data_IF_373730909191
#
_entry.id   IF_373730909191
#
_cell.length_a   1.000
_cell.length_b   1.000
_cell.length_c   1.000
_cell.angle_alpha   90.00
_cell.angle_beta   90.00
_cell.angle_gamma   90.00
#
_symmetry.space_group_name_H-M   'P 1'
#
loop_
_entity.id
_entity.type
_entity.pdbx_description
1 polymer ?
#
# COMPACT_ATOMS: atom_id res chain seq x y z
N UNK A 1 3.16 8.69 14.65
CA UNK A 1 2.73 7.64 15.09
C UNK A 1 1.29 7.95 14.86
N UNK A 2 0.50 9.09 14.87
CA UNK A 2 -1.04 8.93 14.76
C UNK A 2 -1.43 8.24 13.29
N UNK A 3 -0.81 7.69 12.11
CA UNK A 3 -0.73 7.25 11.27
C UNK A 3 -1.50 5.70 11.50
N UNK A 4 -1.27 4.95 12.86
CA UNK A 4 -1.72 3.76 13.40
C UNK A 4 -2.15 3.67 14.78
N UNK A 5 -3.19 5.33 14.86
CA UNK A 5 -3.49 5.21 16.30
C UNK A 5 -4.81 4.09 16.56
N UNK A 6 -5.34 3.84 15.66
CA UNK A 6 -6.51 2.87 16.01
C UNK A 6 -6.63 1.55 15.96
N UNK A 7 -4.80 0.91 15.51
CA UNK A 7 -3.94 -0.41 15.36
C UNK A 7 -4.25 -0.86 16.74
N UNK A 8 -4.25 -2.35 17.25
CA UNK A 8 -3.61 -2.26 18.23
C UNK A 8 -1.75 -2.77 18.79
N UNK A 9 -1.32 -2.13 17.96
CA UNK A 9 0.35 -2.05 17.70
C UNK A 9 0.64 -0.78 18.11
N UNK A 10 -0.49 -0.01 18.31
CA UNK A 10 -0.19 1.53 18.14
C UNK A 10 0.34 1.80 19.96
N UNK A 11 -0.80 1.04 20.99
CA UNK A 11 -0.33 1.28 22.20
C UNK A 11 1.13 0.68 22.91
N UNK A 12 1.45 -0.36 22.04
CA UNK A 12 3.00 -1.50 22.22
C UNK A 12 4.04 -0.58 21.47
N UNK A 13 3.34 0.36 20.55
CA UNK A 13 4.77 0.76 19.97
C UNK A 13 4.54 2.28 20.75
N UNK A 14 3.85 2.80 21.19
CA UNK A 14 3.85 4.29 21.81
C UNK A 14 4.49 3.76 22.98
N UNK A 15 4.21 2.64 24.00
CA UNK A 15 4.75 2.40 24.92
C UNK A 15 6.85 2.10 24.59
N UNK A 16 6.89 1.71 23.55
CA UNK A 16 8.37 1.40 23.45
C UNK A 16 8.97 2.79 23.10
N UNK A 17 8.38 3.63 22.11
CA UNK A 17 8.91 4.94 21.69
C UNK A 17 9.09 5.97 23.00
N UNK A 18 7.54 5.71 24.27
CA UNK A 18 7.94 6.31 25.20
C UNK A 18 9.19 6.12 25.96
N UNK A 19 9.15 4.24 26.37
CA UNK A 19 10.39 4.35 27.35
C UNK A 19 11.74 4.73 26.03
N UNK A 20 11.95 4.45 24.58
CA UNK A 20 12.98 5.20 24.20
C UNK A 20 13.50 6.72 24.53
N UNK A 21 11.86 7.45 24.54
CA UNK A 21 12.26 9.04 24.28
C UNK A 21 12.48 9.06 25.84
N UNK A 22 12.42 8.50 27.19
CA UNK A 22 12.89 8.90 28.64
C UNK A 22 14.24 8.25 28.87
N UNK A 23 15.01 7.41 28.00
CA UNK A 23 15.83 6.93 27.66
C UNK A 23 16.90 8.35 27.33
N UNK A 24 16.46 8.80 25.82
CA UNK A 24 17.12 9.70 25.50
C UNK A 24 17.01 11.04 25.90
N UNK A 25 15.87 11.32 26.53
CA UNK A 25 15.91 12.66 27.74
C UNK A 25 16.54 12.33 28.87
N UNK A 26 17.44 11.26 29.37
CA UNK A 26 18.27 11.13 30.37
C UNK A 26 19.67 11.63 29.89
N UNK A 27 19.63 11.49 28.35
CA UNK A 27 21.21 11.79 27.55
C UNK A 27 21.20 13.63 27.03
N UNK A 28 19.74 14.28 27.04
CA UNK A 28 19.81 15.30 26.75
C UNK A 28 18.20 16.34 27.07
N UNK A 29 18.17 17.37 28.03
CA UNK A 29 17.17 17.81 28.44
C UNK A 29 16.12 18.47 26.95
N UNK A 30 16.99 18.77 26.24
CA UNK A 30 16.64 19.83 24.72
C UNK A 30 15.85 18.97 23.94
N UNK A 31 16.72 17.84 23.36
CA UNK A 31 15.50 16.97 22.71
C UNK A 31 13.96 16.60 22.64
N UNK A 32 13.83 16.70 23.86
CA UNK A 32 12.30 16.37 23.94
C UNK A 32 11.44 17.13 23.62
N UNK A 33 11.98 18.66 24.09
CA UNK A 33 11.57 19.56 23.81
C UNK A 33 10.97 19.86 22.07
N UNK A 34 12.03 19.30 21.32
CA UNK A 34 11.63 19.55 19.93
C UNK A 34 11.08 18.36 19.30
N UNK A 35 10.88 17.42 19.78
CA UNK A 35 9.99 16.10 19.29
C UNK A 35 8.60 16.64 19.11
N UNK A 36 7.50 17.33 19.93
CA UNK A 36 6.57 17.77 20.37
C UNK A 36 6.45 18.58 18.96
N UNK A 37 7.27 19.38 18.38
CA UNK A 37 7.47 20.19 17.32
C UNK A 37 6.96 19.60 16.17
N UNK A 38 7.09 18.14 15.73
CA UNK A 38 7.25 17.50 14.72
C UNK A 38 6.03 16.26 14.37
N UNK A 39 5.49 16.82 13.56
CA UNK A 39 3.85 16.12 13.47
C UNK A 39 3.64 15.19 11.86
N UNK A 40 3.48 14.22 12.30
CA UNK A 40 3.56 13.20 11.13
C UNK A 40 2.10 12.91 10.79
N UNK A 41 1.29 13.33 9.74
CA UNK A 41 0.07 13.41 9.33
C UNK A 41 -0.44 12.49 8.57
N UNK A 42 -1.49 11.47 8.94
CA UNK A 42 -1.73 10.22 8.45
C UNK A 42 -2.64 10.32 7.25
N UNK A 43 -3.11 9.35 6.83
CA UNK A 43 -4.36 9.16 5.99
C UNK A 43 -5.14 8.70 7.08
N UNK A 44 -6.88 8.93 6.34
CA UNK A 44 -7.68 8.10 7.43
C UNK A 44 -7.54 6.97 7.34
N UNK A 45 -7.64 6.09 8.51
CA UNK A 45 -7.45 4.92 8.68
C UNK A 45 -8.90 3.75 8.79
N UNK A 46 -9.11 2.85 7.80
CA UNK A 46 -10.15 2.08 7.59
C UNK A 46 -10.24 1.49 9.46
N UNK A 47 -11.40 1.04 9.60
CA UNK A 47 -11.83 0.68 10.88
C UNK A 47 -11.46 -0.93 11.08
N UNK A 48 -10.56 -1.43 12.01
CA UNK A 48 -9.87 -2.88 12.27
C UNK A 48 -10.66 -3.48 13.06
N UNK A 49 -11.27 -4.60 13.42
CA UNK A 49 -11.17 -5.45 14.65
C UNK A 49 -10.36 -6.19 15.60
N UNK A 50 -9.99 -5.64 16.49
CA UNK A 50 -9.13 -5.86 17.38
C UNK A 50 -8.92 -7.39 17.59
N UNK A 51 -10.23 -8.01 16.94
CA UNK A 51 -10.05 -9.71 17.18
C UNK A 51 -9.50 -10.29 15.78
N UNK A 52 -9.93 -9.14 14.83
CA UNK A 52 -8.96 -10.10 13.40
C UNK A 52 -7.56 -10.20 13.59
N UNK A 53 -7.24 -8.65 13.72
CA UNK A 53 -5.86 -8.39 14.22
C UNK A 53 -5.52 -9.56 15.06
N UNK A 54 -5.32 -9.61 16.08
CA UNK A 54 -5.18 -10.20 17.16
C UNK A 54 -4.99 -12.04 16.70
N UNK A 55 -6.11 -12.23 15.90
CA UNK A 55 -5.83 -13.56 15.63
C UNK A 55 -4.73 -14.04 14.45
N UNK A 56 -4.87 -12.82 13.70
CA UNK A 56 -3.79 -12.79 12.47
C UNK A 56 -2.52 -12.53 12.63
N UNK A 57 -2.08 -12.14 13.91
CA UNK A 57 -1.04 -11.57 14.60
C UNK A 57 -0.30 -13.14 15.62
N UNK A 58 -1.52 -13.72 16.01
CA UNK A 58 -1.20 -15.07 16.73
C UNK A 58 -0.67 -16.40 15.73
N UNK A 59 -1.67 -16.47 14.57
CA UNK A 59 -1.24 -17.43 13.33
C UNK A 59 -0.09 -16.64 12.99
N UNK A 60 0.46 -15.77 12.79
CA UNK A 60 1.66 -15.20 12.35
C UNK A 60 2.33 -15.83 13.26
N UNK A 61 2.63 -15.80 14.56
CA UNK A 61 3.70 -16.24 15.54
C UNK A 61 4.08 -17.51 15.63
N UNK A 62 2.77 -18.33 15.34
CA UNK A 62 2.78 -20.10 15.09
C UNK A 62 3.11 -20.65 13.65
N UNK A 63 3.01 -19.54 13.22
CA UNK A 63 2.80 -20.32 11.25
C UNK A 63 1.99 -21.24 10.82
N UNK A 64 1.08 -20.88 11.71
CA UNK A 64 -0.53 -21.43 11.84
C UNK A 64 -1.34 -20.92 10.47
N UNK A 65 -2.09 -21.54 9.34
CA UNK A 65 -2.52 -20.95 8.68
C UNK A 65 -4.41 -20.86 9.32
N UNK A 66 -4.74 -19.79 8.28
CA UNK A 66 -5.99 -19.23 8.57
C UNK A 66 -6.93 -19.75 7.80
N UNK A 67 -8.23 -19.89 8.20
CA UNK A 67 -9.67 -19.68 7.24
C UNK A 67 -10.17 -18.40 7.68
N UNK A 68 -10.10 -17.49 6.71
CA UNK A 68 -10.89 -16.44 6.69
C UNK A 68 -12.55 -16.32 5.53
N UNK A 69 -13.17 -15.61 6.06
CA UNK A 69 -14.94 -15.09 5.35
C UNK A 69 -14.05 -13.88 4.74
N UNK A 70 -13.78 -13.62 3.11
CA UNK A 70 -13.62 -12.40 2.61
C UNK A 70 -14.48 -12.05 1.82
N UNK A 71 -14.93 -11.12 1.56
CA UNK A 71 -15.46 -9.91 0.72
C UNK A 71 -14.13 -9.27 -0.34
N UNK A 72 -14.68 -9.44 -1.69
CA UNK A 72 -13.37 -9.49 -2.57
C UNK A 72 -13.80 -8.28 -3.17
N UNK A 73 -12.75 -6.84 -3.66
CA UNK A 73 -13.64 -5.74 -4.46
C UNK A 73 -14.83 -6.39 -5.06
N UNK A 74 -15.69 -5.00 -5.25
CA UNK A 74 -16.80 -4.80 -6.34
C UNK A 74 -17.48 -6.13 -5.88
N UNK A 75 -17.45 -7.08 -5.24
CA UNK A 75 -18.10 -8.21 -4.75
C UNK A 75 -19.01 -7.75 -3.64
N UNK A 76 -20.18 -8.32 -3.72
CA UNK A 76 -21.48 -8.35 -2.29
C UNK A 76 -21.01 -9.57 -1.59
N UNK A 77 -20.77 -10.58 -1.92
CA UNK A 77 -20.69 -12.22 -1.00
C UNK A 77 -19.37 -11.93 -0.75
N UNK A 78 -19.33 -12.69 0.51
CA UNK A 78 -18.15 -13.06 1.23
C UNK A 78 -17.75 -14.67 0.48
N UNK A 79 -16.52 -14.86 0.41
CA UNK A 79 -16.04 -16.27 0.23
C UNK A 79 -15.34 -17.04 1.10
N UNK A 80 -14.63 -17.90 1.71
CA UNK A 80 -13.80 -18.93 2.56
C UNK A 80 -12.68 -18.80 1.62
N UNK A 81 -11.72 -18.74 2.03
CA UNK A 81 -10.00 -18.76 1.95
C UNK A 81 -9.37 -19.23 3.04
N UNK A 82 -8.61 -20.40 2.92
CA UNK A 82 -7.35 -21.12 3.22
C UNK A 82 -6.51 -20.05 2.77
N UNK A 83 -5.67 -20.03 4.04
CA UNK A 83 -4.43 -18.72 3.79
C UNK A 83 -3.65 -18.90 4.62
N UNK A 84 -1.87 -18.95 4.08
CA UNK A 84 -0.57 -19.21 4.80
C UNK A 84 -0.39 -17.32 5.16
N UNK A 85 -0.92 -16.93 6.55
CA UNK A 85 -0.14 -15.56 6.55
C UNK A 85 1.48 -15.26 6.95
N UNK A 86 1.65 -14.49 5.79
CA UNK A 86 3.01 -13.89 5.52
C UNK A 86 3.53 -12.43 6.55
N UNK A 87 3.10 -11.53 5.78
CA UNK A 87 3.12 -10.74 6.65
C UNK A 87 1.68 -9.61 6.51
N UNK A 88 1.89 -8.58 7.80
CA UNK A 88 0.87 -7.32 7.68
C UNK A 88 1.83 -6.11 7.60
N UNK A 89 0.83 -5.22 6.38
CA UNK A 89 1.27 -4.22 5.91
C UNK A 89 0.05 -3.24 5.84
N UNK A 90 0.80 -1.99 6.51
CA UNK A 90 0.26 -0.81 6.33
C UNK A 90 0.08 -0.20 5.53
N UNK A 91 -0.74 0.19 4.54
CA UNK A 91 -0.75 1.10 3.26
C UNK A 91 -1.77 1.98 2.87
N UNK A 92 -1.59 3.03 2.93
CA UNK A 92 -2.73 4.37 2.63
C UNK A 92 -3.44 4.53 3.80
N UNK A 93 -3.58 4.38 5.41
CA UNK A 93 -4.89 3.88 5.93
C UNK A 93 -5.18 2.14 6.23
N UNK A 94 -4.84 1.47 5.42
CA UNK A 94 -5.23 0.11 5.26
C UNK A 94 -4.39 -0.75 5.89
N UNK A 95 -4.74 -1.59 6.34
CA UNK A 95 -3.87 -2.97 6.67
C UNK A 95 -4.19 -3.63 5.67
N UNK A 96 -3.15 -4.22 5.10
CA UNK A 96 -3.43 -5.31 4.15
C UNK A 96 -2.66 -6.72 4.79
N UNK A 97 -3.12 -7.20 4.66
CA UNK A 97 -2.26 -9.23 4.72
C UNK A 97 -2.10 -9.86 3.69
N UNK A 98 -0.40 -9.48 3.02
CA UNK A 98 0.48 -10.21 1.94
C UNK A 98 0.50 -12.21 2.62
N UNK A 99 -0.56 -13.10 1.77
CA UNK A 99 -0.99 -14.16 1.96
C UNK A 99 -0.51 -14.89 1.21
N UNK A 100 -0.45 -16.55 1.51
CA UNK A 100 -0.43 -17.53 0.24
C UNK A 100 -1.91 -18.03 0.35
N UNK A 101 -2.85 -17.71 -0.85
CA UNK A 101 -3.84 -18.50 -0.82
C UNK A 101 -4.07 -20.28 -1.64
N UNK A 102 -4.56 -20.74 -0.16
CA UNK A 102 -4.17 -22.14 -0.35
C UNK A 102 -5.74 -22.46 -1.74
N UNK A 103 -6.91 -22.09 -2.05
CA UNK A 103 -8.00 -22.20 -2.97
C UNK A 103 -7.49 -22.36 -4.28
N UNK A 104 -7.57 -23.68 -4.91
CA UNK A 104 -7.21 -24.13 -6.48
C UNK A 104 -7.27 -23.21 -7.21
N UNK A 105 -8.68 -22.04 -7.31
CA UNK A 105 -8.99 -21.17 -8.30
C UNK A 105 -8.12 -19.81 -7.87
N UNK A 106 -7.11 -19.45 -6.84
CA UNK A 106 -6.33 -18.18 -6.57
C UNK A 106 -5.47 -18.79 -5.77
N UNK A 107 -4.76 -19.99 -6.20
CA UNK A 107 -3.58 -20.15 -5.29
C UNK A 107 -2.01 -19.05 -5.85
N UNK A 108 -1.68 -18.75 -4.58
CA UNK A 108 -0.66 -18.14 -4.81
C UNK A 108 -0.70 -17.35 -3.68
N UNK A 109 0.09 -15.89 -3.82
CA UNK A 109 0.74 -14.91 -2.94
C UNK A 109 -0.41 -13.86 -3.68
N UNK A 110 -1.24 -13.11 -2.41
CA UNK A 110 -2.40 -12.23 -2.48
C UNK A 110 -2.48 -11.22 -1.06
N UNK A 111 -2.76 -9.94 -1.80
CA UNK A 111 -3.03 -9.11 -0.70
C UNK A 111 -4.85 -9.54 -0.12
N UNK A 112 -4.79 -9.28 1.18
CA UNK A 112 -6.26 -9.08 1.45
C UNK A 112 -6.37 -7.96 2.41
N UNK A 113 -7.44 -6.81 2.23
CA UNK A 113 -7.66 -5.82 3.17
C UNK A 113 -7.93 -6.65 4.45
N UNK A 114 -7.61 -5.78 5.18
CA UNK A 114 -7.93 -6.80 6.47
C UNK A 114 -9.42 -6.10 6.99
N UNK A 115 -10.30 -5.13 6.96
CA UNK A 115 -11.54 -4.75 7.37
C UNK A 115 -12.72 -5.40 6.02
N UNK A 116 -11.95 -5.89 5.06
CA UNK A 116 -13.01 -7.06 4.42
C UNK A 116 -13.05 -8.86 4.81
N UNK A 117 -12.43 -8.68 6.00
CA UNK A 117 -12.16 -10.10 6.75
C UNK A 117 -13.87 -9.58 7.69
N UNK A 118 -14.55 -10.48 7.27
CA UNK A 118 -16.05 -10.75 8.23
C UNK A 118 -15.81 -11.75 9.62
N UNK A 119 -15.33 -13.03 9.32
CA UNK A 119 -15.04 -13.94 10.07
C UNK A 119 -13.42 -14.32 9.99
N UNK A 120 -12.51 -15.22 10.94
CA UNK A 120 -11.56 -15.36 11.05
C UNK A 120 -11.54 -16.58 11.93
N UNK A 121 -10.24 -17.75 11.45
CA UNK A 121 -10.33 -18.86 12.21
C UNK A 121 -8.98 -19.26 12.42
N UNK A 122 -7.76 -19.90 13.64
CA UNK A 122 -6.82 -20.24 13.28
C UNK A 122 -6.57 -21.72 12.79
N UNK A 123 -6.23 -22.10 12.02
CA UNK A 123 -5.69 -23.86 11.83
C UNK A 123 -4.95 -24.36 13.16
N UNK A 124 -5.13 -24.47 14.49
CA UNK A 124 -3.73 -24.74 15.24
C UNK A 124 -3.15 -26.04 15.10
N UNK A 125 -3.52 -27.12 14.18
CA UNK A 125 -2.86 -28.28 14.65
C UNK A 125 -2.23 -28.74 13.24
N UNK A 126 -2.37 -27.22 12.25
CA UNK A 126 -1.71 -27.05 11.00
C UNK A 126 -0.14 -26.14 11.33
N UNK A 127 0.69 -26.47 11.00
CA UNK A 127 2.07 -25.25 10.78
C UNK A 127 2.21 -25.11 9.20
N UNK A 128 2.75 -24.80 9.11
CA UNK A 128 3.58 -24.00 7.25
C UNK A 128 4.79 -23.54 7.79
N UNK A 129 6.20 -23.50 6.57
CA UNK A 129 7.46 -22.74 7.07
C UNK A 129 7.18 -21.58 5.95
N UNK A 130 7.66 -20.84 6.69
CA UNK A 130 7.96 -19.11 5.59
C UNK A 130 8.88 -19.59 4.89
N UNK A 131 9.11 -19.36 3.32
CA UNK A 131 10.34 -19.44 2.75
C UNK A 131 11.38 -18.48 3.47
N UNK A 132 12.67 -19.16 3.63
CA UNK A 132 13.45 -18.58 4.17
C UNK A 132 14.20 -17.36 3.44
N UNK A 133 14.31 -17.04 1.85
CA UNK A 133 14.51 -16.21 0.86
C UNK A 133 13.16 -14.96 1.18
N UNK A 134 12.44 -15.19 1.76
CA UNK A 134 10.75 -14.21 2.00
C UNK A 134 11.09 -12.68 2.37
N UNK A 135 11.18 -12.16 1.31
CA UNK A 135 10.86 -10.42 2.10
C UNK A 135 10.05 -9.90 1.09
N UNK A 136 9.28 -9.12 1.25
CA UNK A 136 8.22 -8.72 0.42
C UNK A 136 8.69 -7.49 -0.23
N UNK A 137 9.87 -6.95 0.49
CA UNK A 137 10.19 -5.46 -0.13
C UNK A 137 10.99 -6.43 -1.59
N UNK A 138 11.80 -7.54 -1.52
CA UNK A 138 12.13 -7.98 -2.99
C UNK A 138 10.65 -8.04 -4.31
N UNK A 139 9.54 -8.00 -3.74
CA UNK A 139 8.61 -8.19 -5.38
C UNK A 139 8.16 -6.91 -5.25
N UNK A 140 8.39 -5.62 -4.91
CA UNK A 140 8.01 -4.42 -5.14
C UNK A 140 8.87 -3.35 -5.70
N UNK A 141 8.68 -3.40 -6.84
CA UNK A 141 9.20 -2.43 -8.02
C UNK A 141 8.19 -0.77 -7.84
N UNK A 142 9.27 0.16 -7.41
CA UNK A 142 8.28 1.32 -7.55
C UNK A 142 7.83 1.64 -6.12
N UNK A 143 7.30 3.04 -5.88
CA UNK A 143 7.09 3.75 -4.45
C UNK A 143 5.43 4.31 -4.43
N UNK A 144 4.92 3.27 -5.00
CA UNK A 144 3.19 3.36 -5.06
C UNK A 144 2.45 2.59 -4.07
N UNK A 145 2.65 2.11 -3.15
CA UNK A 145 2.46 1.35 -2.45
C UNK A 145 2.44 -0.54 -2.46
N UNK A 146 1.51 -0.81 -1.80
CA UNK A 146 1.71 -2.52 -1.29
C UNK A 146 0.80 -3.50 -2.77
N UNK A 147 0.00 -2.80 -3.72
CA UNK A 147 -0.54 -3.49 -4.74
C UNK A 147 0.25 -3.90 -5.91
N UNK A 148 1.02 -4.37 -6.14
CA UNK A 148 1.89 -5.28 -7.14
C UNK A 148 1.28 -6.09 -7.92
N UNK A 149 1.44 -5.79 -9.01
CA UNK A 149 1.41 -6.88 -10.33
C UNK A 149 2.68 -7.86 -10.64
N UNK A 150 2.81 -9.06 -11.07
CA UNK A 150 3.55 -9.80 -11.53
C UNK A 150 4.80 -9.47 -11.93
N UNK A 151 4.56 -8.18 -13.42
CA UNK A 151 5.58 -7.92 -14.06
C UNK A 151 5.67 -6.35 -13.66
N UNK A 152 6.77 -6.19 -13.79
CA UNK A 152 7.36 -4.54 -13.99
C UNK A 152 7.38 -4.48 -15.38
N UNK A 153 6.52 -2.85 -15.32
CA UNK A 153 6.71 -1.85 -16.87
C UNK A 153 7.60 -0.61 -16.89
N UNK A 154 7.80 -0.27 -17.76
CA UNK A 154 8.08 0.98 -18.19
C UNK A 154 6.66 2.06 -17.92
N UNK A 155 6.89 3.12 -17.33
CA UNK A 155 6.28 4.26 -17.21
C UNK A 155 6.79 5.44 -17.94
N UNK A 156 5.66 5.75 -18.74
CA UNK A 156 6.18 6.87 -19.04
C UNK A 156 4.97 8.31 -19.11
N UNK A 157 5.45 9.35 -18.09
CA UNK A 157 4.00 10.23 -17.53
C UNK A 157 4.91 11.46 -18.15
N UNK A 158 4.09 12.36 -18.85
CA UNK A 158 4.14 13.46 -19.27
C UNK A 158 3.41 14.36 -18.11
N UNK A 159 4.62 15.84 -17.81
CA UNK A 159 3.79 16.52 -17.03
C UNK A 159 3.87 18.05 -17.57
N UNK A 160 3.04 18.98 -17.47
CA UNK A 160 3.06 20.13 -18.07
C UNK A 160 3.87 21.67 -17.20
N UNK A 161 4.69 22.28 -18.28
CA UNK A 161 5.56 22.75 -18.11
C UNK A 161 5.24 24.11 -16.91
N UNK A 162 5.48 23.58 -15.31
CA UNK A 162 5.34 24.75 -14.50
C UNK A 162 4.02 24.27 -13.95
N UNK A 163 3.57 23.09 -13.91
CA UNK A 163 2.24 22.46 -13.20
C UNK A 163 2.68 22.36 -11.65
N UNK A 164 1.51 22.40 -10.97
CA UNK A 164 2.21 21.93 -9.24
C UNK A 164 2.31 20.59 -9.47
N UNK A 165 1.78 19.25 -10.26
CA UNK A 165 1.88 18.06 -10.71
C UNK A 165 3.55 17.82 -10.36
N UNK A 166 4.23 18.56 -11.55
CA UNK A 166 5.47 18.63 -11.94
C UNK A 166 6.78 19.12 -10.55
N UNK A 167 6.08 20.12 -9.59
CA UNK A 167 7.00 20.65 -8.54
C UNK A 167 6.51 19.18 -7.45
N UNK A 168 5.59 19.33 -7.31
CA UNK A 168 5.41 17.60 -6.62
C UNK A 168 6.85 16.28 -6.71
N UNK A 169 6.48 16.27 -8.27
CA UNK A 169 7.38 14.85 -8.65
C UNK A 169 8.37 14.92 -9.08
N UNK A 170 8.76 16.19 -9.12
CA UNK A 170 10.57 16.10 -9.63
C UNK A 170 11.63 15.58 -8.75
N UNK A 171 11.40 15.97 -7.27
CA UNK A 171 12.24 15.50 -6.15
C UNK A 171 11.93 14.35 -5.37
N UNK A 172 11.50 13.27 -6.19
CA UNK A 172 10.92 12.10 -5.64
C UNK A 172 11.40 11.51 -6.44
N UNK A 173 11.31 9.74 -5.62
CA UNK A 173 12.02 8.18 -6.39
C UNK A 173 10.75 7.90 -6.61
N UNK A 174 9.98 7.39 -8.04
CA UNK A 174 9.48 6.53 -7.85
C UNK A 174 9.60 5.38 -8.70
N UNK A 175 10.19 5.23 -9.07
CA UNK A 175 10.81 3.69 -9.49
C UNK A 175 12.09 3.50 -10.00
N UNK A 176 12.43 1.95 -10.19
CA UNK A 176 13.53 1.88 -10.88
C UNK A 176 14.34 2.59 -12.30
N UNK A 177 15.01 2.51 -12.18
CA UNK A 177 16.00 3.69 -13.22
C UNK A 177 15.55 4.61 -13.83
N UNK A 178 14.45 5.46 -12.82
CA UNK A 178 14.16 6.90 -13.17
C UNK A 178 14.83 7.74 -13.60
N UNK A 179 14.40 8.59 -14.76
CA UNK A 179 14.62 9.18 -15.99
C UNK A 179 14.23 10.10 -16.15
N UNK A 180 14.35 11.30 -16.53
CA UNK A 180 13.55 12.81 -16.85
C UNK A 180 14.18 13.53 -18.23
N UNK A 181 13.10 13.93 -18.68
CA UNK A 181 13.38 14.56 -20.08
C UNK A 181 13.07 15.90 -19.93
N UNK A 182 13.75 16.84 -20.06
CA UNK A 182 13.05 18.40 -20.48
C UNK A 182 12.29 18.36 -22.26
N UNK A 183 11.23 18.67 -22.51
CA UNK A 183 10.81 19.13 -23.76
C UNK A 183 10.33 20.54 -23.72
N UNK A 184 9.95 20.66 -24.97
CA UNK A 184 9.51 22.32 -25.42
C UNK A 184 8.14 22.98 -24.47
N UNK A 185 7.33 21.66 -23.95
CA UNK A 185 6.03 22.15 -23.00
C UNK A 185 6.28 21.45 -21.84
N UNK A 186 7.15 20.99 -21.73
CA UNK A 186 6.92 20.33 -20.13
C UNK A 186 7.95 19.22 -19.89
N UNK A 187 8.03 18.28 -19.31
CA UNK A 187 8.85 16.81 -18.74
C UNK A 187 8.35 15.46 -18.50
N UNK A 188 9.31 14.66 -19.32
CA UNK A 188 8.58 13.41 -19.49
C UNK A 188 9.14 12.54 -18.16
N UNK A 189 8.93 12.33 -16.96
CA UNK A 189 9.30 11.56 -16.45
C UNK A 189 8.69 9.64 -16.52
N UNK A 190 10.26 9.27 -16.81
CA UNK A 190 10.20 7.62 -17.24
C UNK A 190 10.74 6.76 -15.75
N UNK A 191 9.98 5.75 -15.49
CA UNK A 191 10.76 4.84 -14.31
C UNK A 191 9.86 3.18 -14.73
N UNK A 192 10.66 2.27 -13.84
CA UNK A 192 9.88 0.89 -13.92
C UNK A 192 9.53 0.81 -12.60
N UNK A 193 8.22 0.11 -12.56
CA UNK A 193 7.62 -0.45 -11.49
C UNK A 193 6.60 -1.12 -11.87
N UNK A 194 6.30 -2.17 -11.25
CA UNK A 194 4.57 -3.14 -10.63
C UNK A 194 3.68 -3.00 -10.09
N UNK A 195 3.42 -1.40 -10.24
CA UNK A 195 2.27 -1.11 -9.65
C UNK A 195 1.08 -0.42 -10.41
N UNK A 196 0.32 -0.88 -11.28
CA UNK A 196 -0.25 -0.54 -12.45
C UNK A 196 -1.37 0.19 -11.69
N UNK A 197 -2.09 -0.20 -11.17
CA UNK A 197 -3.66 0.40 -10.28
C UNK A 197 -3.04 1.80 -9.64
N UNK A 198 -2.14 1.60 -8.85
CA UNK A 198 -1.56 2.93 -7.72
C UNK A 198 -1.58 3.84 -8.93
N UNK A 199 -0.25 3.51 -9.68
CA UNK A 199 -0.15 4.17 -10.43
C UNK A 199 -1.21 5.13 -11.40
N UNK A 200 -2.12 4.55 -11.50
CA UNK A 200 -3.32 4.80 -12.79
C UNK A 200 -3.91 5.89 -12.04
N UNK A 201 -4.26 5.88 -10.35
CA UNK A 201 -5.04 5.97 -8.95
C UNK A 201 -3.88 7.65 -9.53
N UNK A 202 -2.50 7.90 -9.33
CA UNK A 202 -1.83 9.11 -8.94
C UNK A 202 -1.79 9.74 -10.13
N UNK A 203 -2.16 9.61 -11.56
CA UNK A 203 -2.19 9.99 -12.69
C UNK A 203 -3.09 10.62 -12.90
N UNK A 204 -4.54 9.87 -12.34
CA UNK A 204 -5.75 10.52 -12.69
C UNK A 204 -5.99 11.86 -11.42
N UNK A 205 -4.94 11.49 -10.71
CA UNK A 205 -5.44 12.44 -9.10
C UNK A 205 -4.76 14.07 -9.56
N UNK A 206 -4.12 14.73 -10.51
CA UNK A 206 -3.32 15.33 -11.05
C UNK A 206 -4.39 16.24 -12.22
N UNK A 207 -5.62 15.76 -12.34
CA UNK A 207 -6.50 16.54 -13.28
C UNK A 207 -5.53 16.13 -14.80
N UNK A 208 -5.81 17.62 -15.46
CA UNK A 208 -5.31 18.02 -16.92
C UNK A 208 -3.80 18.32 -16.80
N UNK A 209 -3.12 18.09 -15.35
CA UNK A 209 -1.74 18.44 -15.44
C UNK A 209 -0.82 17.58 -15.95
N UNK A 210 -1.36 16.40 -16.22
CA UNK A 210 -0.31 15.60 -15.99
C UNK A 210 -1.40 14.22 -17.89
N UNK A 211 -0.65 13.58 -18.43
CA UNK A 211 -0.26 12.78 -19.20
C UNK A 211 0.17 11.41 -18.93
N UNK A 212 -0.49 10.07 -19.40
CA UNK A 212 0.45 8.92 -19.29
C UNK A 212 0.99 8.68 -20.72
N UNK A 213 1.53 8.35 -21.24
CA UNK A 213 2.08 7.79 -22.31
C UNK A 213 2.35 6.71 -22.64
N UNK A 214 3.47 5.90 -21.71
CA UNK A 214 3.31 4.56 -21.56
C UNK A 214 3.09 3.85 -19.86
N UNK A 215 2.60 2.62 -20.32
CA UNK A 215 2.85 1.46 -21.21
C UNK A 215 1.30 1.86 -21.95
N UNK A 216 1.39 1.26 -23.16
CA UNK A 216 -0.64 1.10 -24.16
C UNK A 216 -1.56 1.16 -22.87
N UNK A 217 -1.57 0.53 -22.01
CA UNK A 217 -2.63 0.10 -21.02
C UNK A 217 -2.98 0.88 -20.11
N UNK A 218 -1.87 1.66 -20.00
CA UNK A 218 -2.31 2.76 -18.29
C UNK A 218 -2.95 4.05 -19.98
N UNK A 219 -2.36 4.15 -20.86
CA UNK A 219 -3.08 5.33 -21.42
C UNK A 219 -4.88 4.77 -22.06
N UNK A 220 -5.10 3.34 -22.29
CA UNK A 220 -6.38 3.02 -22.93
C UNK A 220 -6.89 3.21 -21.27
N UNK A 221 -6.60 2.68 -20.35
CA UNK A 221 -7.41 2.74 -19.08
C UNK A 221 -7.83 4.34 -18.31
N UNK A 222 -6.81 5.41 -18.65
CA UNK A 222 -6.82 6.24 -18.50
C UNK A 222 -7.77 7.19 -19.24
N UNK A 223 -7.35 7.09 -20.45
CA UNK A 223 -8.49 7.92 -21.72
C UNK A 223 -9.73 7.14 -21.44
N UNK A 224 -10.20 6.05 -20.83
CA UNK A 224 -11.29 5.35 -20.80
C UNK A 224 -11.93 6.46 -19.57
N UNK A 225 -11.24 6.47 -18.61
CA UNK A 225 -12.13 7.17 -17.52
C UNK A 225 -12.17 8.63 -17.49
N UNK A 226 -11.25 9.20 -18.27
CA UNK A 226 -11.73 10.84 -18.80
C UNK A 226 -13.03 10.45 -19.20
N UNK A 227 -13.12 9.84 -20.43
CA UNK A 227 -14.31 9.83 -21.12
C UNK A 227 -15.30 9.61 -19.98
N UNK A 228 -15.53 8.35 -19.12
CA UNK A 228 -16.74 8.38 -18.21
C UNK A 228 -17.29 9.57 -17.43
N UNK A 229 -15.60 10.28 -16.27
CA UNK A 229 -15.88 11.04 -15.99
C UNK A 229 -16.75 12.37 -16.86
N UNK A 230 -16.09 12.83 -18.24
CA UNK A 230 -16.60 13.98 -18.99
C UNK A 230 -17.88 13.41 -19.02
N UNK A 231 -18.79 11.90 -19.11
CA UNK A 231 -20.00 11.97 -20.14
C UNK A 231 -20.92 12.40 -18.30
N UNK A 232 -20.60 12.24 -17.09
CA UNK A 232 -21.27 12.64 -16.10
C UNK A 232 -21.29 14.09 -15.60
N UNK A 233 -20.80 14.93 -16.59
CA UNK A 233 -20.94 16.38 -16.16
C UNK A 233 -21.61 16.59 -17.72
N UNK A 234 -22.14 15.99 -18.51
CA UNK A 234 -23.05 16.12 -19.18
C UNK A 234 -24.71 15.51 -19.56
N UNK A 235 -24.75 14.69 -18.63
CA UNK A 235 -25.64 14.32 -18.07
C UNK A 235 -26.47 14.87 -17.17
#
# INVERSE_FOLDING_TARGET
MEIIKDSPVYEKATAYLEKEKNKIASYTADATANFSRVLFMGAPEANLKNETWNTIYKAMQTNSPLVIYYTPEGKKESAVYGIRPYQLIFDNGCWELWAECLKQKHEGLRLFNLSRISNIRIQEETHFELPSDYNFMNKVTGSFGCYIDENQKLYKIKFDKGSYAWLYSKDRIWGDKQTVEETEDGYVLSFEANQFKPILRWVLGWGDEVEPLEPKELVAEWTRKIKNMASRINS
#
